data_IF_635196613536
#
_entry.id   IF_635196613536
#
_cell.length_a   1.000
_cell.length_b   1.000
_cell.length_c   1.000
_cell.angle_alpha   90.00
_cell.angle_beta   90.00
_cell.angle_gamma   90.00
#
_symmetry.space_group_name_H-M   'P 1'
#
loop_
_entity.id
_entity.type
_entity.pdbx_description
1 polymer ?
#
# COMPACT_ATOMS: atom_id res chain seq x y z
N UNK A 1 0.14 -32.61 -8.42
CA UNK A 1 1.23 -31.79 -6.97
C UNK A 1 2.66 -30.75 -6.90
N UNK A 2 2.20 -29.62 -6.55
CA UNK A 2 3.61 -29.12 -6.98
C UNK A 2 4.27 -29.24 -5.82
N UNK A 3 5.53 -29.86 -5.67
CA UNK A 3 6.69 -30.35 -4.44
C UNK A 3 6.94 -29.21 -3.46
N UNK A 4 7.11 -29.15 -2.39
CA UNK A 4 7.77 -27.68 -1.43
C UNK A 4 9.09 -27.35 -2.08
N UNK A 5 9.61 -28.24 -3.18
CA UNK A 5 10.98 -27.23 -4.18
C UNK A 5 10.34 -26.10 -4.85
N UNK A 6 9.12 -26.34 -5.69
CA UNK A 6 9.35 -25.13 -6.13
C UNK A 6 8.83 -24.26 -5.36
N UNK A 7 7.91 -24.35 -4.27
CA UNK A 7 8.04 -23.13 -3.78
C UNK A 7 9.11 -22.17 -3.17
N UNK A 8 10.17 -22.79 -2.95
CA UNK A 8 11.63 -22.26 -2.81
C UNK A 8 12.26 -21.57 -3.78
N UNK A 9 12.07 -22.17 -5.08
CA UNK A 9 12.67 -21.57 -6.08
C UNK A 9 11.95 -20.61 -7.00
N UNK A 10 10.66 -20.33 -6.31
CA UNK A 10 9.47 -18.94 -7.05
C UNK A 10 10.01 -18.48 -5.79
N UNK A 11 10.05 -18.50 -4.41
CA UNK A 11 10.13 -17.20 -3.72
C UNK A 11 11.75 -16.85 -3.72
N UNK A 12 12.63 -17.55 -4.75
CA UNK A 12 13.90 -17.25 -4.62
C UNK A 12 14.08 -16.18 -5.80
N UNK A 13 13.09 -16.39 -7.08
CA UNK A 13 12.60 -16.14 -8.09
C UNK A 13 12.02 -14.53 -7.79
N UNK A 14 10.99 -14.54 -7.00
CA UNK A 14 10.59 -13.19 -6.16
C UNK A 14 10.95 -12.05 -5.83
N UNK A 15 12.30 -12.91 -4.99
CA UNK A 15 12.90 -11.94 -4.53
C UNK A 15 13.84 -11.13 -4.83
N UNK A 16 14.17 -12.40 -5.95
CA UNK A 16 15.57 -11.65 -6.90
C UNK A 16 14.90 -10.09 -7.81
N UNK A 17 13.36 -10.38 -8.17
CA UNK A 17 13.06 -9.22 -9.07
C UNK A 17 12.52 -8.00 -8.42
N UNK A 18 11.82 -8.76 -6.63
CA UNK A 18 12.31 -7.45 -5.65
C UNK A 18 12.74 -6.21 -5.65
N UNK A 19 14.43 -7.09 -5.62
CA UNK A 19 15.71 -5.93 -5.32
C UNK A 19 16.02 -5.87 -7.11
N UNK A 20 15.86 -6.15 -8.42
CA UNK A 20 15.86 -5.57 -9.25
C UNK A 20 14.82 -4.18 -9.60
N UNK A 21 13.69 -4.43 -9.05
CA UNK A 21 12.65 -3.24 -9.31
C UNK A 21 12.98 -2.01 -8.17
N UNK A 22 13.08 -2.68 -6.80
CA UNK A 22 14.02 -1.51 -6.04
C UNK A 22 15.18 -0.78 -6.35
N UNK A 23 16.26 -1.92 -7.08
CA UNK A 23 17.84 -1.10 -7.68
C UNK A 23 17.27 0.32 -8.96
N UNK A 24 15.92 -0.09 -9.48
CA UNK A 24 15.93 0.62 -10.87
C UNK A 24 15.01 2.41 -10.70
N UNK A 25 14.12 1.34 -9.37
CA UNK A 25 13.00 2.62 -9.00
C UNK A 25 13.61 3.10 -7.74
N UNK A 26 14.41 2.72 -6.87
CA UNK A 26 14.14 3.30 -5.29
C UNK A 26 13.83 2.64 -4.48
N UNK A 27 14.34 2.43 -3.34
CA UNK A 27 13.11 2.32 -1.95
C UNK A 27 12.27 2.12 -2.22
N UNK A 28 11.45 1.82 -1.36
CA UNK A 28 9.79 1.41 -1.67
C UNK A 28 9.10 2.12 -2.70
N UNK A 29 9.41 1.45 -4.30
CA UNK A 29 9.07 1.52 -5.16
C UNK A 29 7.83 0.12 -5.20
N UNK A 30 8.22 -0.91 -4.81
CA UNK A 30 7.50 -1.45 -4.75
C UNK A 30 7.38 -2.61 -2.76
N UNK A 31 6.29 -3.04 -2.66
CA UNK A 31 5.77 -2.88 -0.52
C UNK A 31 5.14 -3.78 -1.06
N UNK A 32 5.03 -5.08 0.11
CA UNK A 32 3.54 -5.97 -0.18
C UNK A 32 2.76 -5.50 0.55
N UNK A 33 1.50 -5.53 0.01
CA UNK A 33 0.11 -4.76 0.88
C UNK A 33 0.38 -5.30 2.09
N UNK A 34 0.24 -4.58 3.46
CA UNK A 34 0.10 -4.64 4.26
C UNK A 34 1.33 -4.90 5.39
N UNK A 35 2.51 -4.84 5.01
CA UNK A 35 4.06 -4.45 5.24
C UNK A 35 4.07 -3.03 5.07
N UNK A 36 3.55 -2.09 4.58
CA UNK A 36 2.99 -1.03 4.84
C UNK A 36 2.20 -0.78 6.13
N UNK A 37 2.89 -0.18 6.87
CA UNK A 37 1.77 -0.31 8.05
C UNK A 37 1.02 1.23 7.66
N UNK A 38 -0.38 0.61 8.14
CA UNK A 38 -1.33 1.43 7.79
C UNK A 38 -1.32 3.29 7.50
N UNK A 39 -1.24 3.20 6.42
CA UNK A 39 -0.76 4.75 5.85
C UNK A 39 -1.39 5.65 6.23
N UNK A 40 -1.42 6.12 7.58
CA UNK A 40 -1.91 7.64 8.37
C UNK A 40 -2.20 8.73 7.14
N UNK A 41 -3.36 8.69 6.71
CA UNK A 41 -3.73 9.51 5.37
C UNK A 41 -4.15 10.59 6.05
N UNK A 42 -3.89 11.75 6.30
CA UNK A 42 -3.77 12.85 6.86
C UNK A 42 -5.09 13.45 6.16
N UNK A 43 -6.39 14.38 7.18
CA UNK A 43 -7.42 14.39 6.58
C UNK A 43 -8.02 16.19 6.64
N UNK A 44 -8.34 16.54 5.88
CA UNK A 44 -9.53 18.31 5.86
C UNK A 44 -11.01 18.04 6.17
N UNK A 45 -11.27 18.62 7.59
CA UNK A 45 -12.45 19.15 7.59
C UNK A 45 -13.84 19.38 6.58
N UNK A 46 -14.65 18.64 6.49
CA UNK A 46 -15.93 18.78 5.44
C UNK A 46 -16.47 19.95 5.57
N UNK A 47 -16.09 21.12 6.91
CA UNK A 47 -17.25 21.70 7.55
C UNK A 47 -18.70 21.10 7.82
N UNK A 48 -18.79 19.95 8.16
CA UNK A 48 -19.99 19.63 8.51
C UNK A 48 -19.59 18.25 9.45
N UNK A 49 -19.89 18.57 10.68
CA UNK A 49 -19.14 17.63 11.94
C UNK A 49 -20.02 16.24 11.46
N UNK A 50 -21.27 15.88 11.33
CA UNK A 50 -21.84 14.77 10.86
C UNK A 50 -21.49 14.05 9.41
N UNK A 51 -20.72 14.49 8.68
CA UNK A 51 -20.11 14.02 7.28
C UNK A 51 -18.66 13.78 7.63
N UNK A 52 -18.02 14.34 8.59
CA UNK A 52 -16.69 14.20 9.04
C UNK A 52 -16.49 12.67 10.05
N UNK A 53 -17.83 12.78 11.09
CA UNK A 53 -17.84 11.86 11.54
C UNK A 53 -17.88 10.46 10.75
N UNK A 54 -18.26 10.19 9.68
CA UNK A 54 -19.31 9.49 8.77
C UNK A 54 -18.04 8.73 8.01
N UNK A 55 -17.05 10.08 7.58
CA UNK A 55 -15.78 9.84 7.09
C UNK A 55 -14.92 9.30 7.62
N UNK A 56 -14.48 9.59 8.87
CA UNK A 56 -14.33 9.04 10.16
C UNK A 56 -12.16 9.92 10.08
N UNK A 57 -12.87 11.28 10.11
CA UNK A 57 -12.29 12.74 10.26
C UNK A 57 -11.83 13.79 8.94
N UNK A 58 -13.24 13.42 8.27
CA UNK A 58 -12.99 14.15 6.82
C UNK A 58 -12.33 13.67 5.57
N UNK A 59 -12.34 14.53 4.44
CA UNK A 59 -11.67 14.70 3.14
C UNK A 59 -10.09 13.71 3.00
N UNK A 60 -9.43 12.87 2.84
CA UNK A 60 -8.38 12.46 2.78
C UNK A 60 -7.72 13.16 1.73
N UNK A 61 -6.50 13.85 2.38
CA UNK A 61 -5.81 14.28 1.28
C UNK A 61 -4.67 13.67 0.27
N UNK A 62 -4.42 13.91 -0.64
CA UNK A 62 -3.82 13.64 -1.79
C UNK A 62 -4.74 12.51 -2.72
N UNK A 63 -5.99 12.38 -2.66
CA UNK A 63 -6.75 11.90 -3.11
C UNK A 63 -8.01 12.27 -3.91
N UNK A 64 -8.58 11.92 -5.01
CA UNK A 64 -9.30 12.52 -5.68
C UNK A 64 -10.90 12.30 -4.93
N UNK A 65 -11.74 12.99 -4.86
CA UNK A 65 -12.64 13.39 -4.34
C UNK A 65 -13.90 13.65 -5.90
N UNK A 66 -15.13 12.58 -5.69
CA UNK A 66 -16.24 12.69 -6.44
C UNK A 66 -17.43 13.53 -5.16
N UNK A 67 -18.04 14.33 -5.28
CA UNK A 67 -19.07 15.02 -4.72
C UNK A 67 -20.40 14.61 -5.67
#
# INVERSE_FOLDING_TARGET
MASATDNKERQKALDSVLKTIEKSFGKGSIVRLGDSTRMKVETIPSGALTLDLALGGGLPKGRVIEI
#
